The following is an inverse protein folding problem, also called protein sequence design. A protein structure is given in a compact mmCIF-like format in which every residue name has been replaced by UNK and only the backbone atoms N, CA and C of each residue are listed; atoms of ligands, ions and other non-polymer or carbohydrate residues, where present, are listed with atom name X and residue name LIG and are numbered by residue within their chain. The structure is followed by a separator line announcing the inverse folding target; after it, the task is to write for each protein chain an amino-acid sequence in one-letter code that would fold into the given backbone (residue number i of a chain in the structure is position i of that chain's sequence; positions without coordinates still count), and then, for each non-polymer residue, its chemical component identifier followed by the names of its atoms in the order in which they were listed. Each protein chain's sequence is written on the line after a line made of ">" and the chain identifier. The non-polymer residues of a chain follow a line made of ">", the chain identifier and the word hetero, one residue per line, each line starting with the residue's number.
data_IF_793742305958
#
_entry.id   IF_793742305958
#
_cell.length_a   1.000
_cell.length_b   1.000
_cell.length_c   1.000
_cell.angle_alpha   90.00
_cell.angle_beta   90.00
_cell.angle_gamma   90.00
#
_symmetry.space_group_name_H-M   'P 1'
#
loop_
_entity.id
_entity.type
_entity.pdbx_description
1 polymer ?
#
# COMPACT_ATOMS: atom_id res chain seq x y z
N UNK A 1 15.31 -23.91 4.61
CA UNK A 1 16.18 -22.96 5.56
C UNK A 1 17.46 -23.51 5.78
N UNK A 2 17.69 -24.46 6.06
CA UNK A 2 18.98 -24.88 6.74
C UNK A 2 20.20 -25.06 5.65
N UNK A 3 20.05 -25.04 4.59
CA UNK A 3 20.80 -25.43 3.28
C UNK A 3 21.32 -23.90 3.16
N UNK A 4 20.74 -22.76 3.83
CA UNK A 4 21.11 -21.13 3.44
C UNK A 4 21.50 -20.62 4.56
N UNK A 5 22.87 -20.52 5.23
CA UNK A 5 23.13 -20.30 6.05
C UNK A 5 23.00 -19.16 6.76
N UNK A 6 23.14 -18.16 5.56
CA UNK A 6 23.14 -16.51 5.85
C UNK A 6 21.24 -16.35 5.96
N UNK A 7 20.43 -16.96 5.16
CA UNK A 7 19.03 -16.63 5.21
C UNK A 7 18.68 -17.30 7.14
N UNK A 8 18.89 -18.07 7.34
CA UNK A 8 18.66 -18.90 8.13
C UNK A 8 18.97 -18.03 9.72
N UNK A 9 20.40 -17.23 9.57
CA UNK A 9 21.02 -16.83 10.70
C UNK A 9 19.97 -15.38 10.45
N UNK A 10 19.87 -14.35 9.80
CA UNK A 10 18.91 -13.62 9.56
C UNK A 10 17.32 -13.76 10.05
N UNK A 11 16.87 -14.88 9.63
CA UNK A 11 15.59 -15.83 10.09
C UNK A 11 15.55 -15.80 11.79
N UNK A 12 16.85 -16.10 12.35
CA UNK A 12 17.30 -16.21 13.77
C UNK A 12 16.61 -15.15 14.90
N UNK A 13 17.62 -13.42 13.69
CA UNK A 13 17.63 -13.06 14.64
C UNK A 13 16.30 -12.08 14.72
N UNK A 14 15.48 -12.05 13.28
CA UNK A 14 14.04 -11.62 13.53
C UNK A 14 13.52 -12.01 14.95
N UNK A 15 13.63 -13.27 15.13
CA UNK A 15 13.05 -14.20 15.74
C UNK A 15 13.32 -13.90 17.08
N UNK A 16 14.61 -13.55 17.50
CA UNK A 16 15.36 -13.10 18.81
C UNK A 16 15.04 -11.41 19.04
N UNK A 17 14.90 -10.70 17.92
CA UNK A 17 14.41 -9.25 18.25
C UNK A 17 12.86 -9.31 18.52
N UNK A 18 11.81 -10.34 18.10
CA UNK A 18 10.44 -10.38 18.21
C UNK A 18 9.83 -11.08 20.08
N UNK A 19 11.03 -11.82 20.48
CA UNK A 19 11.33 -12.42 22.11
C UNK A 19 12.03 -11.57 22.92
N UNK A 20 12.73 -11.26 22.59
CA UNK A 20 13.66 -9.38 23.16
C UNK A 20 12.84 -8.03 23.34
N UNK A 21 11.66 -8.39 22.44
CA UNK A 21 10.49 -7.00 22.44
C UNK A 21 9.30 -8.05 23.25
N UNK A 22 9.50 -8.99 23.57
CA UNK A 22 8.11 -9.64 24.24
C UNK A 22 6.70 -9.74 23.33
N UNK A 23 6.97 -9.92 21.83
CA UNK A 23 6.32 -9.98 20.97
C UNK A 23 6.03 -11.24 20.52
N UNK A 24 6.63 -12.13 20.85
CA UNK A 24 6.45 -14.02 21.18
C UNK A 24 7.22 -14.17 22.07
N UNK A 25 6.41 -15.18 22.66
CA UNK A 25 6.93 -16.22 24.21
C UNK A 25 7.11 -17.50 23.70
N UNK A 26 7.80 -18.18 24.21
CA UNK A 26 7.73 -19.52 24.47
C UNK A 26 6.57 -20.01 24.94
N UNK A 27 6.62 -21.33 24.64
CA UNK A 27 5.16 -22.05 25.14
C UNK A 27 5.48 -23.23 26.09
N UNK A 28 5.74 -23.34 27.49
CA UNK A 28 6.66 -24.30 28.08
C UNK A 28 6.05 -25.48 27.97
N UNK A 29 4.35 -25.25 28.08
CA UNK A 29 3.71 -27.05 27.70
C UNK A 29 2.82 -27.19 27.08
N UNK A 30 3.14 -27.19 26.01
CA UNK A 30 2.71 -26.96 24.47
C UNK A 30 1.65 -28.11 23.88
N UNK A 31 1.84 -29.89 24.97
CA UNK A 31 0.71 -30.49 25.27
C UNK A 31 -0.21 -30.93 25.49
N UNK A 32 -0.29 -29.80 27.14
CA UNK A 32 -1.36 -29.52 28.14
C UNK A 32 -2.33 -29.20 27.29
N UNK A 33 -3.56 -29.73 27.02
CA UNK A 33 -4.67 -28.69 26.71
C UNK A 33 -4.89 -28.02 27.01
N UNK A 34 -5.80 -27.07 26.50
CA UNK A 34 -5.95 -25.47 26.71
C UNK A 34 -7.42 -25.77 26.44
N UNK A 35 -8.18 -24.55 27.61
CA UNK A 35 -9.43 -24.38 27.33
C UNK A 35 -10.14 -23.76 26.22
N UNK A 36 -8.95 -23.34 25.73
CA UNK A 36 -9.16 -22.11 24.64
C UNK A 36 -8.56 -22.91 23.35
N UNK A 37 -9.28 -22.29 22.01
CA UNK A 37 -8.86 -22.77 20.76
C UNK A 37 -7.44 -22.72 20.45
N UNK A 38 -6.82 -23.73 19.91
CA UNK A 38 -5.46 -23.37 19.43
C UNK A 38 -5.12 -24.13 17.77
N UNK A 39 -4.50 -22.88 17.69
CA UNK A 39 -4.27 -22.83 15.89
C UNK A 39 -2.59 -22.89 15.58
N UNK A 40 -2.23 -23.83 14.76
CA UNK A 40 -0.56 -23.05 14.62
C UNK A 40 -0.54 -22.71 13.23
N UNK A 41 0.08 -21.63 13.12
CA UNK A 41 0.00 -20.51 11.76
C UNK A 41 1.51 -21.34 10.66
N UNK A 42 1.35 -22.19 9.71
CA UNK A 42 2.46 -21.54 9.18
C UNK A 42 3.25 -20.80 8.90
N UNK A 43 4.40 -20.77 8.54
CA UNK A 43 5.35 -19.67 8.29
C UNK A 43 6.25 -19.66 7.02
N UNK A 44 6.85 -18.37 6.64
CA UNK A 44 7.89 -18.55 5.45
C UNK A 44 8.35 -17.20 5.19
N UNK A 45 9.82 -17.26 5.02
CA UNK A 45 10.58 -15.85 5.04
C UNK A 45 10.36 -15.32 3.28
N UNK A 46 10.42 -14.10 2.97
CA UNK A 46 10.22 -13.92 1.90
C UNK A 46 11.32 -12.29 1.97
N UNK A 47 12.26 -12.78 1.00
CA UNK A 47 12.91 -11.75 1.01
C UNK A 47 12.26 -10.25 0.20
N UNK A 48 12.68 -9.05 0.12
CA UNK A 48 12.46 -7.69 -0.13
C UNK A 48 13.71 -7.07 -0.73
N UNK A 49 14.07 -7.52 -1.71
CA UNK A 49 15.12 -6.78 -1.66
C UNK A 49 14.98 -5.54 -2.29
N UNK A 50 14.09 -4.70 -2.50
CA UNK A 50 13.67 -3.84 -3.16
C UNK A 50 13.34 -2.52 -1.25
N UNK A 51 13.04 -3.57 -0.09
CA UNK A 51 13.33 -2.77 0.92
C UNK A 51 14.58 -2.26 1.71
N UNK A 52 14.91 -0.89 1.86
CA UNK A 52 15.87 0.31 2.20
C UNK A 52 15.70 -0.56 3.82
N UNK A 53 14.83 -0.83 4.62
CA UNK A 53 14.94 -0.83 5.98
C UNK A 53 14.81 -2.66 5.96
N UNK A 54 14.02 -3.40 5.60
CA UNK A 54 13.79 -4.64 6.26
C UNK A 54 13.85 -5.93 5.01
N UNK A 55 15.31 -6.35 4.61
CA UNK A 55 15.22 -6.84 3.66
C UNK A 55 14.60 -8.66 3.91
N UNK A 56 14.38 -8.63 5.19
CA UNK A 56 13.66 -10.46 5.01
C UNK A 56 12.38 -9.80 6.16
N UNK A 57 11.48 -10.27 6.04
CA UNK A 57 10.02 -10.38 6.67
C UNK A 57 9.57 -11.90 6.43
N UNK A 58 9.16 -12.40 7.68
CA UNK A 58 8.51 -13.65 8.25
C UNK A 58 7.21 -13.36 7.74
N UNK A 59 6.12 -13.99 7.49
CA UNK A 59 4.89 -14.23 6.61
C UNK A 59 4.16 -15.22 7.33
N UNK A 60 3.26 -15.21 8.61
CA UNK A 60 2.32 -15.91 8.84
C UNK A 60 1.18 -16.24 7.84
N UNK A 61 0.60 -17.49 7.84
CA UNK A 61 -0.45 -17.45 7.14
C UNK A 61 -1.53 -18.24 7.61
N UNK A 62 -2.92 -17.24 8.10
CA UNK A 62 -3.52 -17.63 8.28
C UNK A 62 -4.80 -18.06 7.72
N UNK A 63 -4.63 -18.36 6.40
CA UNK A 63 -5.41 -18.73 5.98
C UNK A 63 -5.20 -20.20 5.33
N UNK A 64 -4.17 -20.45 5.77
CA UNK A 64 -3.91 -22.18 5.16
C UNK A 64 -4.48 -23.17 5.67
N UNK A 65 -5.46 -24.02 5.46
CA UNK A 65 -6.05 -25.23 5.79
C UNK A 65 -6.08 -26.39 4.97
N UNK A 66 -6.39 -27.42 5.71
CA UNK A 66 -6.88 -28.51 5.12
C UNK A 66 -7.61 -28.60 4.34
N UNK A 67 -7.73 -29.90 3.08
CA UNK A 67 -9.22 -29.35 2.16
C UNK A 67 -10.55 -30.09 3.30
N UNK A 68 -10.92 -29.40 3.15
CA UNK A 68 -12.79 -29.05 3.49
C UNK A 68 -12.23 -28.64 5.49
N UNK A 69 -11.66 -28.31 5.44
CA UNK A 69 -10.93 -27.84 6.98
C UNK A 69 -10.89 -25.97 6.90
N UNK A 70 -11.53 -25.70 8.32
CA UNK A 70 -11.30 -23.60 8.09
C UNK A 70 -9.61 -23.77 8.81
N UNK A 71 -9.90 -22.31 8.05
CA UNK A 71 -8.41 -21.64 8.61
C UNK A 71 -8.83 -20.76 9.55
N UNK A 72 -7.57 -20.39 10.14
CA UNK A 72 -8.12 -19.44 11.47
C UNK A 72 -8.81 -18.22 10.82
N UNK A 73 -8.55 -17.76 9.76
CA UNK A 73 -9.16 -16.87 8.84
C UNK A 73 -10.85 -16.84 8.74
N UNK A 74 -10.98 -17.59 8.73
CA UNK A 74 -12.25 -18.50 8.73
C UNK A 74 -13.05 -18.61 9.84
N UNK A 75 -12.40 -18.75 11.28
CA UNK A 75 -13.21 -18.59 12.59
C UNK A 75 -13.38 -17.51 12.76
N UNK A 76 -12.43 -16.49 11.93
CA UNK A 76 -12.48 -14.88 13.06
C UNK A 76 -13.70 -14.03 12.64
N UNK A 77 -14.15 -13.33 13.26
CA UNK A 77 -14.79 -12.26 13.02
C UNK A 77 -13.97 -11.18 11.93
N UNK A 78 -13.58 -10.45 11.04
CA UNK A 78 -13.03 -9.54 10.36
C UNK A 78 -13.00 -8.28 11.15
N UNK A 79 -13.94 -8.32 11.27
CA UNK A 79 -14.59 -6.44 11.72
C UNK A 79 -14.86 -5.75 10.55
N UNK A 80 -15.98 -4.67 10.34
CA UNK A 80 -15.68 -3.66 9.52
C UNK A 80 -14.81 -2.72 8.60
N UNK A 81 -14.59 -2.59 7.31
CA UNK A 81 -13.32 -2.26 7.23
C UNK A 81 -13.40 -0.06 7.52
N UNK A 82 -13.02 0.01 8.23
CA UNK A 82 -12.03 1.11 9.39
C UNK A 82 -11.46 1.94 8.64
N UNK A 83 -10.51 1.92 7.21
CA UNK A 83 -9.72 2.14 6.70
C UNK A 83 -10.13 3.42 5.35
N UNK A 84 -9.59 4.25 5.33
CA UNK A 84 -10.65 5.77 4.57
C UNK A 84 -10.35 4.03 2.85
N UNK A 85 -10.93 5.25 2.15
CA UNK A 85 -10.40 4.87 0.51
C UNK A 85 -9.91 5.40 0.23
N UNK A 86 -8.81 4.48 -0.49
CA UNK A 86 -7.72 4.71 -1.51
C UNK A 86 -8.05 5.25 -2.30
N UNK A 87 -8.74 5.85 -2.75
CA UNK A 87 -8.60 6.94 -4.05
C UNK A 87 -9.26 8.04 -3.32
N UNK A 88 -9.77 8.00 -2.33
CA UNK A 88 -10.41 9.46 -1.61
C UNK A 88 -8.52 9.82 -0.95
N UNK A 89 -7.85 9.19 -0.59
CA UNK A 89 -6.85 9.57 -0.20
C UNK A 89 -5.98 9.99 -1.26
N UNK A 90 -5.64 9.21 -2.45
CA UNK A 90 -5.05 9.56 -3.23
C UNK A 90 -4.75 10.75 -3.94
N UNK A 91 -6.40 11.25 -3.61
CA UNK A 91 -7.40 12.63 -4.57
C UNK A 91 -6.49 13.36 -3.63
N UNK A 92 -6.57 13.28 -2.27
CA UNK A 92 -6.57 14.33 -1.31
C UNK A 92 -4.77 14.58 -1.24
N UNK A 93 -3.95 13.63 -1.44
CA UNK A 93 -2.86 13.42 -1.57
C UNK A 93 -2.30 14.46 -2.74
N UNK A 94 -2.81 13.86 -4.16
CA UNK A 94 -2.81 15.41 -4.90
C UNK A 94 -3.52 16.41 -4.75
N UNK A 95 -4.37 16.77 -4.10
CA UNK A 95 -4.76 18.21 -3.54
C UNK A 95 -3.86 18.74 -2.74
N UNK A 96 -3.04 17.94 -1.80
CA UNK A 96 -2.06 18.88 -0.90
C UNK A 96 -1.02 19.97 -1.21
N UNK A 97 -0.41 21.29 -1.55
CA UNK A 97 0.66 21.15 -2.15
C UNK A 97 1.93 21.05 -1.83
N UNK A 98 2.07 20.69 -0.26
CA UNK A 98 2.49 20.57 0.84
C UNK A 98 2.38 18.56 1.12
N UNK A 99 2.95 17.66 0.47
CA UNK A 99 2.57 16.57 0.94
C UNK A 99 3.71 15.93 1.87
N UNK A 100 2.92 15.08 2.93
CA UNK A 100 3.78 14.32 3.67
C UNK A 100 3.02 12.93 3.89
N UNK A 101 3.64 11.57 3.85
CA UNK A 101 4.08 10.58 3.83
C UNK A 101 4.96 10.42 5.63
N UNK A 102 4.10 9.12 6.58
CA UNK A 102 4.58 8.70 7.73
C UNK A 102 4.26 7.10 7.71
N UNK A 103 5.14 6.71 8.51
CA UNK A 103 5.23 5.35 8.89
C UNK A 103 4.42 4.70 10.04
N UNK A 104 3.68 4.12 11.00
CA UNK A 104 3.41 3.82 12.23
C UNK A 104 4.31 2.49 12.51
N UNK A 105 5.90 2.57 13.18
CA UNK A 105 6.45 1.32 13.31
C UNK A 105 6.11 0.46 13.92
N UNK A 106 6.15 -0.55 13.54
CA UNK A 106 5.54 -2.39 13.82
C UNK A 106 3.91 -2.07 14.35
N UNK A 107 3.39 -1.16 13.40
CA UNK A 107 2.05 -0.73 13.85
C UNK A 107 0.93 -1.73 14.51
N UNK A 108 0.75 -3.25 13.75
CA UNK A 108 0.14 -4.21 14.55
C UNK A 108 0.97 -4.74 15.68
N UNK A 109 1.80 -4.65 15.59
CA UNK A 109 2.79 -5.55 16.69
C UNK A 109 2.98 -4.48 17.89
N UNK A 110 2.38 -3.31 18.03
CA UNK A 110 1.83 -2.73 18.84
C UNK A 110 0.59 -2.71 19.75
N UNK A 111 -0.21 -3.28 19.27
CA UNK A 111 -1.44 -4.12 20.47
C UNK A 111 -1.04 -5.47 20.76
N UNK A 112 -1.81 -5.53 21.79
CA UNK A 112 -1.49 -6.49 22.58
C UNK A 112 -2.72 -7.51 22.62
N UNK A 113 -2.79 -8.77 22.44
CA UNK A 113 -3.52 -9.87 21.90
C UNK A 113 -3.76 -10.02 23.68
N UNK A 114 -5.22 -10.42 23.90
CA UNK A 114 -5.71 -10.89 24.90
C UNK A 114 -5.56 -12.09 25.45
N UNK A 115 -4.94 -12.81 26.71
CA UNK A 115 -4.17 -13.60 27.38
C UNK A 115 -5.19 -15.28 26.80
N UNK A 116 -6.51 -15.31 26.39
CA UNK A 116 -7.22 -15.78 25.73
C UNK A 116 -6.80 -16.44 24.76
N UNK A 117 -6.80 -15.14 23.77
CA UNK A 117 -6.32 -15.17 22.30
C UNK A 117 -5.14 -15.83 21.84
N UNK A 118 -4.12 -16.04 22.40
CA UNK A 118 -2.93 -15.98 22.32
C UNK A 118 -2.56 -17.27 21.43
N UNK A 119 -3.42 -18.43 22.10
CA UNK A 119 -3.08 -19.61 21.71
C UNK A 119 -3.55 -20.40 20.30
N UNK A 120 -4.12 -19.13 19.54
CA UNK A 120 -4.52 -19.15 18.20
C UNK A 120 -3.38 -18.99 17.14
N UNK A 121 -2.56 -18.25 17.77
CA UNK A 121 -1.42 -17.66 17.08
C UNK A 121 -0.04 -18.29 17.31
N UNK A 122 -0.35 -19.64 17.36
CA UNK A 122 0.88 -20.49 17.77
C UNK A 122 1.84 -20.74 16.42
N UNK A 123 3.12 -20.94 16.28
CA UNK A 123 3.81 -21.37 15.35
C UNK A 123 4.75 -22.08 15.83
N UNK A 124 5.45 -23.07 14.94
CA UNK A 124 6.34 -24.02 15.36
C UNK A 124 7.82 -23.86 14.88
N UNK A 125 9.23 -23.83 15.35
CA UNK A 125 10.51 -23.59 15.33
C UNK A 125 11.20 -24.76 15.50
N UNK A 126 11.49 -25.00 13.80
CA UNK A 126 12.52 -25.97 13.87
C UNK A 126 14.14 -25.92 14.98
N UNK A 127 14.34 -26.55 15.91
CA UNK A 127 15.49 -26.58 16.87
C UNK A 127 16.75 -27.41 16.44
N UNK A 128 16.96 -26.65 15.39
CA UNK A 128 18.50 -27.65 15.06
C UNK A 128 18.64 -29.17 14.69
N UNK A 129 17.33 -30.03 14.77
CA UNK A 129 17.31 -31.14 14.36
C UNK A 129 16.78 -31.55 15.99
N UNK A 130 16.77 -31.07 17.17
CA UNK A 130 16.60 -31.68 18.51
C UNK A 130 15.22 -31.59 18.70
N UNK A 131 14.24 -31.45 17.99
CA UNK A 131 12.82 -31.23 18.17
C UNK A 131 12.41 -29.71 17.31
N UNK A 132 11.03 -29.38 18.02
CA UNK A 132 10.49 -28.49 17.57
C UNK A 132 10.08 -27.56 19.04
N UNK A 133 9.85 -26.34 18.66
CA UNK A 133 9.59 -25.47 19.85
C UNK A 133 8.19 -25.10 19.36
N UNK A 134 7.60 -24.88 20.65
CA UNK A 134 6.67 -23.81 20.20
C UNK A 134 6.82 -22.27 20.94
N UNK A 135 6.25 -21.16 20.18
CA UNK A 135 6.09 -19.67 20.11
C UNK A 135 4.66 -19.41 19.43
N UNK A 136 4.21 -18.57 20.43
CA UNK A 136 2.99 -17.98 20.37
C UNK A 136 3.20 -16.24 20.00
N UNK A 137 2.34 -15.21 19.68
CA UNK A 137 2.44 -13.93 19.67
C UNK A 137 1.61 -14.12 21.03
N UNK A 138 1.99 -12.57 21.37
CA UNK A 138 1.37 -11.49 22.35
C UNK A 138 0.76 -10.19 21.90
N UNK A 139 0.79 -10.17 20.17
CA UNK A 139 0.67 -9.25 20.27
C UNK A 139 -0.35 -9.17 18.51
N UNK A 140 -0.78 -8.47 18.23
CA UNK A 140 -1.59 -8.65 16.94
C UNK A 140 -0.55 -8.51 15.64
N UNK A 141 -0.38 -9.57 14.58
CA UNK A 141 0.54 -9.77 13.58
C UNK A 141 -0.17 -9.54 12.18
N UNK A 142 0.56 -9.29 11.44
CA UNK A 142 0.15 -9.44 9.74
C UNK A 142 -0.21 -10.76 9.40
N UNK A 143 -1.14 -11.04 8.41
CA UNK A 143 -1.70 -12.52 8.45
C UNK A 143 -3.09 -12.78 8.49
N UNK A 144 -3.49 -11.97 9.66
CA UNK A 144 -4.82 -12.56 10.23
C UNK A 144 -5.60 -11.32 9.64
N UNK A 145 -6.62 -11.86 8.95
CA UNK A 145 -8.09 -10.88 9.05
C UNK A 145 -8.61 -10.01 9.42
N UNK A 146 -8.79 -9.90 10.71
CA UNK A 146 -9.16 -9.22 11.39
C UNK A 146 -8.17 -8.14 12.19
N UNK A 147 -6.87 -8.63 11.94
CA UNK A 147 -5.91 -7.52 12.19
C UNK A 147 -6.10 -5.88 11.64
N UNK A 148 -6.15 -5.97 10.29
CA UNK A 148 -6.62 -4.17 9.64
C UNK A 148 -7.44 -3.38 10.81
N UNK A 149 -9.08 -4.31 10.75
CA UNK A 149 -9.97 -3.33 11.79
C UNK A 149 -9.24 -3.21 13.52
N UNK A 150 -8.38 -4.33 13.87
CA UNK A 150 -8.12 -3.85 15.56
C UNK A 150 -7.16 -2.76 15.50
N UNK A 151 -6.39 -2.54 14.24
CA UNK A 151 -5.46 -1.00 14.16
C UNK A 151 -6.31 -0.20 14.29
N UNK A 152 -6.69 -0.04 12.88
CA UNK A 152 -7.78 1.27 12.64
C UNK A 152 -8.63 1.29 13.81
N UNK A 153 -9.67 0.33 14.39
CA UNK A 153 -10.19 0.97 15.77
C UNK A 153 -9.24 1.40 17.08
N UNK A 154 -8.37 1.01 17.22
CA UNK A 154 -7.27 1.28 18.07
C UNK A 154 -6.86 2.32 18.05
N UNK A 155 -6.20 2.93 16.69
CA UNK A 155 -6.04 4.22 16.61
C UNK A 155 -7.67 4.99 16.83
N UNK A 156 -8.25 4.82 15.80
CA UNK A 156 -9.29 5.73 16.27
C UNK A 156 -9.79 6.31 17.97
N UNK A 157 -9.91 4.95 18.50
CA UNK A 157 -10.23 5.16 19.86
C UNK A 157 -9.27 5.88 20.45
N UNK A 158 -7.94 5.66 20.30
CA UNK A 158 -6.81 6.70 20.93
C UNK A 158 -6.76 8.29 20.57
N UNK A 159 -7.17 8.28 19.42
CA UNK A 159 -7.24 9.79 19.05
C UNK A 159 -8.54 10.66 19.41
N UNK A 160 -9.44 10.08 19.55
CA UNK A 160 -10.85 10.54 20.07
C UNK A 160 -10.03 11.10 21.76
N UNK A 161 -9.41 11.32 22.37
CA UNK A 161 -9.10 11.59 23.34
C UNK A 161 -8.22 13.03 23.37
N UNK A 162 -8.30 13.54 21.86
CA UNK A 162 -7.00 14.50 21.81
C UNK A 162 -8.34 15.43 21.27
N UNK A 163 -9.57 14.90 20.72
CA UNK A 163 -10.50 16.25 19.99
C UNK A 163 -10.01 17.52 20.58
N UNK A 164 -10.85 17.68 21.56
CA UNK A 164 -11.22 18.66 22.24
C UNK A 164 -9.70 19.75 22.07
N UNK A 165 -8.49 18.85 22.01
CA UNK A 165 -7.22 20.21 22.19
C UNK A 165 -6.72 20.10 20.72
N UNK A 166 -6.60 19.45 20.17
CA UNK A 166 -5.95 19.25 18.58
C UNK A 166 -7.18 18.42 17.59
N UNK A 167 -8.11 18.96 17.46
CA UNK A 167 -9.58 18.93 16.61
C UNK A 167 -9.45 18.77 14.87
N UNK A 168 -8.12 19.63 14.49
CA UNK A 168 -8.06 19.75 13.33
C UNK A 168 -6.93 18.34 13.03
N UNK A 169 -6.14 18.31 13.84
CA UNK A 169 -5.16 17.16 13.68
C UNK A 169 -5.68 15.70 13.90
N UNK A 170 -6.64 15.22 14.91
CA UNK A 170 -7.39 14.18 15.12
C UNK A 170 -8.45 13.84 14.02
N UNK A 171 -8.95 15.42 12.90
CA UNK A 171 -9.61 14.60 11.92
C UNK A 171 -8.68 14.29 10.64
N UNK A 172 -7.54 15.02 11.01
CA UNK A 172 -7.00 14.50 9.54
C UNK A 172 -6.69 12.75 9.91
N UNK A 173 -5.97 12.33 10.69
CA UNK A 173 -5.58 11.66 11.41
C UNK A 173 -6.77 10.03 11.18
N UNK A 174 -8.34 10.59 11.80
CA UNK A 174 -9.01 9.79 11.16
C UNK A 174 -9.47 9.50 10.39
N UNK A 175 -9.29 10.23 9.31
CA UNK A 175 -9.66 10.03 7.62
C UNK A 175 -8.23 9.82 7.06
N UNK A 176 -6.95 10.21 7.38
CA UNK A 176 -5.52 10.18 6.41
C UNK A 176 -4.56 8.50 6.61
N UNK A 177 -5.11 7.78 7.96
CA UNK A 177 -4.12 6.71 8.37
C UNK A 177 -4.73 5.65 7.10
N UNK A 178 -3.86 5.15 6.31
CA UNK A 178 -4.13 3.91 5.84
C UNK A 178 -3.44 2.66 6.37
N UNK A 179 -4.30 1.61 7.15
CA UNK A 179 -3.37 1.03 8.01
C UNK A 179 -2.08 1.34 8.82
N UNK A 180 -1.02 1.47 8.25
CA UNK A 180 0.50 1.62 8.95
C UNK A 180 0.71 2.92 8.14
N UNK A 181 0.07 3.39 7.28
CA UNK A 181 0.87 4.68 6.55
C UNK A 181 -0.24 6.27 6.43
N UNK A 182 0.58 7.03 7.02
CA UNK A 182 -0.23 8.59 7.02
C UNK A 182 0.02 9.35 5.85
N UNK A 183 -1.08 9.45 5.40
CA UNK A 183 -0.96 10.32 4.05
C UNK A 183 -1.47 11.46 3.70
N UNK A 184 -1.18 12.59 4.12
CA UNK A 184 -2.17 13.73 4.21
C UNK A 184 -0.98 14.97 3.68
N UNK A 185 -1.46 16.08 3.76
CA UNK A 185 -0.50 17.40 3.75
C UNK A 185 -1.30 18.83 3.91
N UNK A 186 -0.88 20.08 3.80
CA UNK A 186 -1.49 20.84 3.55
C UNK A 186 -0.75 21.94 2.78
N UNK A 187 -1.08 23.25 2.46
CA UNK A 187 -0.99 24.39 1.46
C UNK A 187 0.50 25.14 2.09
N UNK A 188 0.98 25.07 3.21
CA UNK A 188 2.00 25.22 4.03
C UNK A 188 2.71 25.36 4.99
N UNK A 189 4.12 25.53 4.88
CA UNK A 189 5.20 25.08 5.68
C UNK A 189 4.83 24.74 7.21
N UNK A 190 4.27 25.75 7.31
CA UNK A 190 3.85 26.10 9.03
C UNK A 190 3.14 24.95 9.57
N UNK A 191 1.67 25.06 9.01
CA UNK A 191 0.60 24.49 8.67
C UNK A 191 0.84 22.58 8.81
N UNK A 192 1.81 22.33 7.89
CA UNK A 192 2.36 20.82 7.75
C UNK A 192 3.11 20.73 8.95
N UNK A 193 3.83 21.45 9.52
CA UNK A 193 4.93 21.04 10.67
C UNK A 193 4.13 21.15 11.95
N UNK A 194 3.06 22.20 12.44
CA UNK A 194 2.49 21.84 13.23
C UNK A 194 1.24 21.05 13.21
N UNK A 195 0.84 20.13 12.19
CA UNK A 195 0.91 19.11 12.07
C UNK A 195 1.30 17.51 12.58
N UNK A 196 2.62 17.81 11.65
CA UNK A 196 3.48 16.57 12.25
C UNK A 196 4.21 16.38 13.30
N UNK A 197 4.37 17.64 13.90
CA UNK A 197 4.50 18.06 15.50
C UNK A 197 3.00 17.53 16.07
N UNK A 198 2.39 17.53 16.01
CA UNK A 198 1.19 17.24 17.06
C UNK A 198 0.83 15.76 16.52
N UNK A 199 0.81 15.29 15.64
CA UNK A 199 0.82 13.83 15.34
C UNK A 199 1.72 12.83 15.59
N UNK A 200 3.07 13.56 15.40
CA UNK A 200 3.82 12.59 16.23
C UNK A 200 3.68 12.64 17.94
N UNK A 201 3.21 13.72 18.76
CA UNK A 201 2.88 14.16 20.18
C UNK A 201 1.79 13.27 20.54
N UNK A 202 0.42 13.09 19.50
CA UNK A 202 -0.29 12.17 19.93
C UNK A 202 -0.17 11.05 19.99
N UNK A 203 0.48 10.40 18.74
CA UNK A 203 0.52 8.59 18.69
C UNK A 203 2.13 8.31 19.64
N UNK A 204 2.96 9.02 20.26
CA UNK A 204 4.12 8.85 21.14
C UNK A 204 3.51 8.25 22.48
N UNK A 205 2.21 9.04 22.79
CA UNK A 205 1.73 8.59 24.46
C UNK A 205 1.29 6.82 24.44
N UNK A 206 1.37 6.05 23.13
CA UNK A 206 0.88 5.22 23.49
C UNK A 206 2.05 3.58 22.35
N UNK A 207 3.26 4.39 22.71
CA UNK A 207 4.22 3.68 21.83
C UNK A 207 4.45 3.88 20.64
N UNK A 208 3.63 4.33 19.82
CA UNK A 208 3.32 4.52 18.28
C UNK A 208 4.04 5.38 17.62
N UNK A 209 5.32 5.26 17.45
CA UNK A 209 6.41 6.24 16.74
C UNK A 209 6.05 6.43 15.15
N UNK A 210 5.41 7.40 14.86
CA UNK A 210 5.57 7.92 13.32
C UNK A 210 6.86 8.26 13.42
N UNK A 211 7.50 7.54 11.99
CA UNK A 211 8.41 7.43 11.60
C UNK A 211 8.69 7.91 9.80
N UNK A 212 9.88 7.37 9.39
CA UNK A 212 10.31 7.89 7.87
C UNK A 212 9.25 9.30 7.51
N UNK A 213 9.46 10.43 8.09
CA UNK A 213 8.75 11.37 7.55
C UNK A 213 9.46 11.69 6.49
N UNK A 214 8.42 11.79 5.42
CA UNK A 214 9.43 12.64 4.18
C UNK A 214 7.52 13.37 3.34
N UNK A 215 8.52 14.64 2.73
CA UNK A 215 7.72 15.41 1.78
C UNK A 215 8.24 15.85 0.54
N UNK A 216 7.58 16.49 -0.09
CA UNK A 216 7.80 17.10 -1.18
C UNK A 216 8.74 18.71 -1.07
N UNK A 217 8.70 19.79 0.22
CA UNK A 217 9.26 20.84 0.54
C UNK A 217 10.48 20.33 1.46
N UNK A 218 11.53 21.28 0.85
CA UNK A 218 12.58 21.21 1.12
C UNK A 218 12.89 22.13 2.40
N UNK A 219 12.20 22.96 2.60
CA UNK A 219 12.18 23.73 4.17
C UNK A 219 11.50 23.12 5.08
N UNK A 220 10.45 22.27 4.82
CA UNK A 220 10.03 21.56 5.82
C UNK A 220 11.30 20.61 5.79
N UNK A 221 11.30 19.66 5.07
CA UNK A 221 12.45 18.48 5.47
C UNK A 221 13.96 19.27 6.42
N UNK A 222 14.15 20.37 6.25
CA UNK A 222 15.62 20.67 6.98
C UNK A 222 14.73 21.13 8.10
N UNK A 223 13.45 21.59 8.35
CA UNK A 223 12.95 22.05 9.85
C UNK A 223 12.46 20.85 10.77
N UNK A 224 12.47 19.84 10.09
CA UNK A 224 12.29 18.39 10.83
C UNK A 224 13.46 17.67 11.24
N UNK A 225 14.40 18.11 10.21
CA UNK A 225 15.93 17.61 10.70
C UNK A 225 16.18 18.48 11.90
N UNK A 226 16.19 19.91 11.63
CA UNK A 226 16.51 20.73 13.00
C UNK A 226 15.83 20.35 14.54
N UNK A 227 14.71 19.89 14.42
CA UNK A 227 13.74 19.44 15.61
C UNK A 227 13.85 17.78 15.71
N UNK A 228 14.84 17.45 15.46
CA UNK A 228 15.42 15.73 15.77
C UNK A 228 14.09 14.81 15.31
N UNK A 229 13.24 15.00 14.07
CA UNK A 229 12.28 14.14 13.07
C UNK A 229 12.71 13.03 12.80
N UNK A 230 12.39 12.15 13.06
CA UNK A 230 12.97 10.42 12.13
C UNK A 230 12.17 10.91 10.92
N UNK A 231 12.83 11.35 10.21
CA UNK A 231 12.72 11.74 8.33
C UNK A 231 13.49 11.11 7.79
N UNK A 232 13.61 10.82 6.58
CA UNK A 232 14.44 9.99 5.24
C UNK A 232 15.04 10.96 4.92
N UNK A 233 16.14 10.82 4.47
CA UNK A 233 17.08 11.18 3.82
C UNK A 233 16.58 11.35 2.57
N UNK A 234 16.76 12.79 1.46
CA UNK A 234 16.14 12.83 0.27
C UNK A 234 17.31 12.47 -0.75
N UNK A 235 18.66 12.27 -0.21
CA UNK A 235 19.69 11.35 -1.13
C UNK A 235 19.25 9.81 -1.37
N UNK A 236 18.97 9.22 -0.37
CA UNK A 236 17.96 7.90 -0.14
C UNK A 236 17.27 7.82 -1.81
N UNK A 237 16.61 8.51 -2.19
CA UNK A 237 15.60 9.21 -3.72
C UNK A 237 16.01 9.17 -4.76
N UNK A 238 17.72 9.49 -4.85
CA UNK A 238 18.05 9.87 -5.53
C UNK A 238 18.12 8.42 -7.17
N UNK A 239 17.28 8.84 -7.85
CA UNK A 239 16.76 7.56 -8.57
C UNK A 239 15.58 6.30 -8.30
N UNK A 240 15.26 6.64 -7.45
CA UNK A 240 14.18 5.74 -6.48
C UNK A 240 12.86 6.48 -5.68
N UNK A 241 11.79 6.17 -6.59
CA UNK A 241 10.49 7.04 -5.71
C UNK A 241 10.11 5.62 -4.90
N UNK A 242 9.81 6.57 -3.67
CA UNK A 242 9.00 6.38 -2.53
C UNK A 242 8.08 5.73 -2.54
N UNK A 243 7.18 4.40 -2.27
CA UNK A 243 6.06 4.09 -2.36
C UNK A 243 4.73 5.09 -2.04
N UNK A 244 3.75 5.24 -2.04
CA UNK A 244 2.48 5.61 -1.15
C UNK A 244 1.26 4.87 -1.97
N UNK A 245 0.23 4.21 -1.48
CA UNK A 245 -0.34 3.60 -1.38
C UNK A 245 -0.32 2.82 -2.79
N UNK A 246 0.31 1.47 -3.27
CA UNK A 246 0.73 1.21 -4.29
C UNK A 246 1.28 2.11 -5.67
N UNK A 247 1.40 3.33 -5.58
CA UNK A 247 1.92 4.08 -6.61
C UNK A 247 3.35 4.37 -6.20
N UNK A 248 4.14 5.18 -7.21
CA UNK A 248 5.59 5.51 -6.89
C UNK A 248 5.32 7.00 -6.84
N UNK A 249 6.24 7.13 -6.23
CA UNK A 249 6.21 8.96 -6.02
C UNK A 249 7.67 10.04 -5.60
N UNK A 250 8.21 9.86 -6.37
CA UNK A 250 9.33 11.43 -6.59
C UNK A 250 9.15 12.22 -5.84
N UNK A 251 9.03 12.97 -4.61
CA UNK A 251 9.19 13.88 -3.77
C UNK A 251 10.30 15.15 -4.29
N UNK A 252 10.90 14.56 -4.75
CA UNK A 252 12.01 15.79 -5.36
C UNK A 252 12.03 16.74 -6.28
N UNK A 253 11.05 16.04 -7.52
CA UNK A 253 10.66 16.25 -9.05
C UNK A 253 8.80 16.43 -8.65
N UNK A 254 8.13 15.95 -7.66
CA UNK A 254 6.95 16.06 -7.40
C UNK A 254 5.69 14.75 -8.07
N UNK A 255 6.52 13.95 -8.71
CA UNK A 255 5.96 13.01 -8.96
C UNK A 255 5.41 11.92 -8.97
N UNK A 256 4.12 11.63 -9.68
CA UNK A 256 3.65 9.83 -9.66
C UNK A 256 4.14 9.11 -11.05
N UNK A 257 4.44 7.84 -10.68
CA UNK A 257 4.63 6.84 -11.71
C UNK A 257 4.01 5.66 -10.86
N UNK A 258 3.98 4.72 -11.98
CA UNK A 258 3.25 3.07 -11.63
C UNK A 258 4.53 2.09 -11.63
N UNK A 259 4.28 1.80 -10.53
CA UNK A 259 5.25 0.14 -10.29
C UNK A 259 4.69 -0.59 -11.05
N UNK A 260 5.68 -0.74 -12.37
CA UNK A 260 5.78 -1.70 -13.62
C UNK A 260 6.43 -3.19 -13.50
N UNK A 261 7.63 -3.02 -12.30
CA UNK A 261 8.48 -3.72 -12.15
C UNK A 261 8.15 -5.64 -12.58
N UNK A 262 7.79 -5.62 -11.84
CA UNK A 262 6.60 -7.15 -12.25
C UNK A 262 6.07 -7.20 -13.15
N UNK A 263 5.42 -6.46 -13.70
CA UNK A 263 4.77 -6.27 -15.36
C UNK A 263 5.92 -6.69 -16.52
N UNK A 264 6.75 -6.09 -16.57
CA UNK A 264 8.08 -6.14 -17.44
C UNK A 264 8.87 -7.55 -16.82
N UNK A 265 8.86 -8.18 -16.00
CA UNK A 265 9.44 -8.89 -15.64
C UNK A 265 8.86 -10.25 -16.47
N UNK A 266 7.70 -10.33 -15.94
CA UNK A 266 6.87 -10.85 -16.35
C UNK A 266 6.69 -11.56 -17.79
N UNK A 267 6.48 -10.37 -18.69
CA UNK A 267 6.22 -10.27 -19.64
C UNK A 267 7.11 -10.81 -20.53
N UNK A 268 8.71 -10.52 -20.11
CA UNK A 268 9.88 -11.47 -20.89
C UNK A 268 9.65 -12.86 -21.38
N UNK A 269 8.86 -13.26 -20.69
CA UNK A 269 8.42 -15.28 -20.71
C UNK A 269 7.82 -15.11 -21.85
N UNK A 270 7.59 -14.52 -22.61
CA UNK A 270 6.99 -14.32 -23.76
C UNK A 270 5.64 -15.35 -24.23
N UNK A 271 4.76 -15.27 -23.16
CA UNK A 271 3.56 -16.72 -23.14
C UNK A 271 2.66 -16.13 -23.97
N UNK A 272 1.37 -17.00 -24.57
CA UNK A 272 0.15 -16.21 -25.15
C UNK A 272 -0.76 -17.15 -24.78
N UNK A 273 -1.31 -17.38 -23.39
CA UNK A 273 -2.28 -18.12 -22.92
C UNK A 273 -2.92 -16.80 -22.27
N UNK A 274 -4.55 -17.17 -22.25
CA UNK A 274 -5.71 -16.55 -21.52
C UNK A 274 -5.39 -16.45 -20.02
N UNK A 275 -4.39 -17.34 -19.43
CA UNK A 275 -4.22 -17.11 -18.11
C UNK A 275 -2.54 -15.90 -18.09
N UNK A 276 -1.88 -16.12 -18.65
CA UNK A 276 -0.85 -15.40 -18.79
C UNK A 276 -1.03 -14.14 -19.03
N UNK A 277 -2.53 -13.52 -19.88
CA UNK A 277 -2.84 -12.10 -20.33
C UNK A 277 -3.30 -11.64 -18.88
N UNK A 278 -4.08 -12.71 -18.36
CA UNK A 278 -5.00 -11.64 -16.97
C UNK A 278 -3.69 -11.69 -15.98
N UNK A 279 -2.73 -12.61 -15.91
CA UNK A 279 -2.04 -12.31 -14.95
C UNK A 279 -1.21 -11.62 -14.93
N UNK A 280 -0.67 -10.76 -16.15
CA UNK A 280 0.04 -9.49 -16.83
C UNK A 280 -0.48 -8.77 -15.90
N UNK A 281 -1.82 -8.27 -17.10
CA UNK A 281 -2.91 -6.95 -16.48
C UNK A 281 -3.17 -6.71 -15.17
N UNK A 282 -3.50 -7.84 -14.41
CA UNK A 282 -3.10 -7.94 -12.83
C UNK A 282 -1.98 -7.29 -12.00
N UNK A 283 -1.12 -7.64 -12.65
CA UNK A 283 0.01 -6.25 -12.12
C UNK A 283 0.16 -5.03 -12.09
N UNK A 284 -0.76 -4.29 -13.02
CA UNK A 284 -1.47 -2.95 -13.53
C UNK A 284 -2.30 -2.30 -12.32
N UNK A 285 -1.51 -1.70 -10.99
CA UNK A 285 -2.24 -1.19 -10.26
C UNK A 285 -2.39 0.68 -10.28
N UNK A 286 -3.49 0.83 -10.99
CA UNK A 286 -3.94 2.13 -11.03
C UNK A 286 -4.98 2.44 -10.61
N UNK A 287 -5.37 3.26 -9.22
CA UNK A 287 -6.24 2.99 -8.75
C UNK A 287 -6.89 4.59 -8.98
N UNK A 288 -5.88 5.90 -9.93
CA UNK A 288 -6.77 6.90 -10.61
C UNK A 288 -6.87 6.66 -11.74
N UNK A 289 -6.61 5.73 -12.19
CA UNK A 289 -7.35 5.61 -13.80
C UNK A 289 -5.96 6.43 -14.68
N UNK A 290 -4.83 6.58 -14.47
CA UNK A 290 -3.80 7.52 -15.37
C UNK A 290 -3.92 6.65 -16.60
N UNK A 291 -3.57 4.99 -16.58
CA UNK A 291 -3.53 4.73 -17.57
C UNK A 291 -4.95 4.01 -18.64
N UNK A 292 -6.58 4.36 -17.63
CA UNK A 292 -7.20 3.44 -18.41
C UNK A 292 -8.04 3.06 -19.75
N UNK A 293 -6.86 4.16 -20.82
CA UNK A 293 -6.31 3.91 -22.07
C UNK A 293 -6.23 2.96 -22.62
N UNK A 294 -4.83 2.47 -21.72
CA UNK A 294 -4.24 1.37 -21.91
C UNK A 294 -4.50 0.27 -21.31
N UNK A 295 -5.42 0.19 -20.14
CA UNK A 295 -5.75 -1.29 -19.26
C UNK A 295 -7.34 -1.28 -20.52
N UNK A 296 -7.93 -0.43 -21.11
CA UNK A 296 -9.37 -0.73 -21.66
C UNK A 296 -9.01 -1.78 -22.36
N UNK A 297 -8.14 -1.17 -23.77
CA UNK A 297 -7.56 -2.75 -24.68
C UNK A 297 -7.53 -4.11 -24.06
N UNK A 298 -6.94 -4.40 -22.95
CA UNK A 298 -6.91 -5.64 -22.39
C UNK A 298 -8.20 -6.05 -22.20
N UNK A 299 -9.03 -5.00 -21.53
CA UNK A 299 -10.41 -5.25 -21.01
C UNK A 299 -11.11 -5.99 -22.33
N UNK A 300 -11.10 -5.43 -23.36
CA UNK A 300 -11.41 -5.63 -24.65
C UNK A 300 -10.63 -6.98 -25.57
N UNK A 301 -10.06 -6.53 -25.30
CA UNK A 301 -9.09 -8.26 -25.66
C UNK A 301 -9.68 -9.70 -25.21
N UNK A 302 -9.59 -9.22 -23.80
CA UNK A 302 -9.94 -10.48 -23.19
C UNK A 302 -11.66 -10.54 -23.40
N UNK A 303 -12.47 -10.33 -23.40
CA UNK A 303 -13.79 -10.07 -23.89
C UNK A 303 -13.44 -10.99 -24.94
N UNK A 304 -13.04 -10.55 -26.61
CA UNK A 304 -12.59 -11.30 -27.18
C UNK A 304 -12.18 -12.66 -27.38
N UNK A 305 -11.33 -12.87 -26.14
CA UNK A 305 -10.66 -13.92 -25.85
C UNK A 305 -12.01 -15.24 -24.99
N UNK A 306 -12.69 -14.49 -24.45
CA UNK A 306 -14.27 -15.09 -23.80
C UNK A 306 -15.14 -15.56 -24.98
N UNK A 307 -15.43 -14.83 -25.81
CA UNK A 307 -16.19 -15.13 -26.84
C UNK A 307 -15.93 -16.10 -27.86
N UNK A 308 -14.82 -16.66 -28.36
CA UNK A 308 -13.42 -17.42 -28.98
C UNK A 308 -13.68 -19.11 -28.06
N UNK A 309 -13.81 -19.18 -26.75
CA UNK A 309 -14.01 -20.41 -25.56
C UNK A 309 -12.48 -20.75 -25.77
N UNK A 310 -11.90 -19.89 -26.19
CA UNK A 310 -10.32 -20.71 -25.49
C UNK A 310 -10.00 -20.92 -24.20
N UNK A 311 -9.48 -22.13 -23.82
CA UNK A 311 -9.04 -22.24 -22.58
C UNK A 311 -7.84 -21.68 -21.81
N UNK A 312 -7.76 -21.95 -20.67
CA UNK A 312 -6.85 -21.22 -19.73
C UNK A 312 -5.35 -20.92 -20.53
N UNK A 313 -5.19 -22.46 -20.34
CA UNK A 313 -4.03 -22.63 -20.90
C UNK A 313 -3.27 -22.92 -21.99
N UNK A 314 -4.64 -22.68 -23.41
CA UNK A 314 -4.53 -22.95 -24.61
C UNK A 314 -3.97 -21.75 -25.10
N UNK A 315 -3.16 -21.81 -26.44
CA UNK A 315 -2.05 -20.62 -26.79
C UNK A 315 -3.10 -19.92 -28.19
N UNK A 316 -2.82 -18.78 -27.68
CA UNK A 316 -3.91 -17.29 -28.30
C UNK A 316 -4.25 -17.70 -29.62
N UNK A 317 -5.32 -17.21 -30.26
CA UNK A 317 -5.50 -17.70 -31.83
C UNK A 317 -4.62 -16.21 -32.19
N UNK A 318 -4.30 -16.56 -33.89
CA UNK A 318 -2.96 -15.28 -34.04
C UNK A 318 -4.00 -14.23 -34.50
N UNK A 319 -4.80 -13.98 -34.47
CA UNK A 319 -5.71 -12.45 -34.32
C UNK A 319 -5.34 -11.64 -33.08
N UNK A 320 -5.75 -12.32 -31.98
CA UNK A 320 -5.72 -11.65 -30.68
C UNK A 320 -4.23 -12.01 -29.84
N UNK A 321 -3.86 -12.96 -30.22
CA UNK A 321 -1.86 -13.17 -30.02
C UNK A 321 -1.33 -11.44 -30.48
N UNK A 322 -1.43 -10.75 -31.71
CA UNK A 322 -0.95 -9.97 -32.24
C UNK A 322 -1.56 -8.88 -31.82
N UNK A 323 -2.62 -8.83 -31.47
CA UNK A 323 -2.94 -7.70 -30.62
C UNK A 323 -2.30 -7.71 -29.01
N UNK A 324 -2.17 -8.66 -28.46
CA UNK A 324 -1.73 -9.25 -26.92
C UNK A 324 0.09 -8.94 -27.35
N UNK A 325 0.74 -9.13 -28.35
CA UNK A 325 2.07 -8.67 -28.46
C UNK A 325 2.27 -7.18 -28.41
N UNK A 326 1.35 -6.63 -29.38
CA UNK A 326 1.45 -4.85 -29.26
C UNK A 326 1.17 -4.53 -28.27
N UNK A 327 0.06 -4.80 -27.15
CA UNK A 327 -0.01 -4.57 -26.07
C UNK A 327 1.14 -4.46 -24.87
N UNK A 328 1.78 -5.82 -25.03
CA UNK A 328 2.89 -5.92 -24.41
C UNK A 328 3.72 -5.09 -25.13
N UNK A 329 4.08 -4.89 -26.00
CA UNK A 329 5.42 -3.68 -26.72
C UNK A 329 5.16 -2.76 -25.74
N UNK A 330 4.12 -2.22 -26.05
CA UNK A 330 4.02 -0.72 -25.53
C UNK A 330 4.08 0.19 -24.13
N UNK A 331 3.74 -1.65 -23.23
CA UNK A 331 3.92 -1.95 -21.89
C UNK A 331 5.00 -1.24 -21.01
N UNK A 332 6.32 -1.05 -21.72
CA UNK A 332 7.80 -0.45 -21.08
C UNK A 332 7.14 1.06 -21.50
N UNK A 333 6.78 1.52 -22.28
CA UNK A 333 5.85 3.45 -22.51
C UNK A 333 5.80 3.81 -21.18
N UNK A 334 4.50 2.49 -20.53
CA UNK A 334 4.21 3.55 -19.44
C UNK A 334 5.34 3.45 -18.08
N UNK A 335 6.16 2.90 -18.30
CA UNK A 335 7.68 3.62 -16.98
C UNK A 335 8.15 4.90 -17.77
N UNK A 336 7.86 5.20 -18.77
CA UNK A 336 8.07 6.62 -18.87
C UNK A 336 7.00 7.74 -18.16
N UNK A 337 6.18 7.53 -17.67
CA UNK A 337 5.15 8.05 -17.44
C UNK A 337 5.73 9.06 -16.27
N UNK A 338 5.40 10.24 -15.99
CA UNK A 338 4.90 11.14 -15.03
C UNK A 338 4.43 11.67 -15.11
N UNK A 339 2.88 12.06 -13.64
CA UNK A 339 2.14 12.34 -13.64
C UNK A 339 2.15 13.14 -12.71
N UNK A 340 2.00 14.53 -12.52
CA UNK A 340 2.20 15.62 -11.30
C UNK A 340 0.89 15.47 -10.01
N UNK A 341 1.80 14.82 -9.04
CA UNK A 341 1.34 14.48 -8.07
C UNK A 341 0.37 15.86 -7.69
N UNK A 342 0.78 16.84 -7.51
CA UNK A 342 0.25 18.07 -7.38
C UNK A 342 -0.93 18.72 -8.64
N UNK A 343 -2.28 18.20 -7.91
CA UNK A 343 -3.43 18.57 -9.14
C UNK A 343 -4.03 19.83 -9.30
N UNK A 344 -3.52 20.49 -8.29
CA UNK A 344 -4.15 21.89 -8.33
C UNK A 344 -3.08 22.94 -8.57
N UNK A 345 -3.37 23.70 -9.82
CA UNK A 345 -2.14 24.54 -10.35
C UNK A 345 -2.08 25.99 -9.73
N UNK A 346 -2.97 26.29 -8.67
CA UNK A 346 -2.95 27.58 -8.24
C UNK A 346 -2.89 27.37 -6.46
N UNK A 347 -2.67 28.65 -5.70
CA UNK A 347 -2.32 28.60 -4.53
C UNK A 347 -4.41 29.24 -4.37
N UNK A 348 -4.71 28.64 -3.18
CA UNK A 348 -6.03 28.51 -3.03
C UNK A 348 -6.37 30.09 -2.61
N UNK A 349 -5.86 30.73 -1.99
CA UNK A 349 -5.76 32.12 -1.80
C UNK A 349 -5.88 33.17 -3.39
N UNK A 350 -5.78 32.51 -4.00
CA UNK A 350 -5.72 33.23 -5.60
C UNK A 350 -6.82 32.90 -6.61
N UNK A 351 -7.38 31.67 -6.65
CA UNK A 351 -8.70 30.98 -7.37
C UNK A 351 -9.53 31.23 -6.61
N UNK A 352 -10.93 31.66 -6.19
CA UNK A 352 -12.01 31.00 -5.63
C UNK A 352 -12.55 30.29 -5.98
N UNK A 353 -12.57 29.72 -7.29
CA UNK A 353 -13.52 29.10 -8.09
C UNK A 353 -12.44 27.87 -9.02
N UNK A 354 -12.85 26.87 -7.98
CA UNK A 354 -12.56 24.97 -8.76
C UNK A 354 -13.79 24.51 -9.93
N UNK A 355 -13.29 24.68 -11.12
CA UNK A 355 -13.98 23.76 -12.12
C UNK A 355 -13.38 22.22 -12.19
N UNK A 356 -14.36 21.64 -12.30
CA UNK A 356 -14.13 20.13 -12.59
C UNK A 356 -15.04 20.19 -13.88
N UNK A 357 -13.98 19.44 -15.44
CA UNK A 357 -14.41 19.24 -16.18
C UNK A 357 -14.53 17.75 -16.71
N UNK A 358 -15.69 17.47 -16.67
CA UNK A 358 -15.27 15.85 -17.42
C UNK A 358 -16.11 15.68 -19.24
N UNK A 359 -14.86 15.12 -19.76
CA UNK A 359 -15.17 15.09 -21.06
C UNK A 359 -15.33 13.23 -21.07
N UNK A 360 -16.88 13.23 -21.95
CA UNK A 360 -16.70 11.71 -22.02
C UNK A 360 -17.17 11.49 -23.52
N UNK A 361 -16.71 9.98 -23.90
CA UNK A 361 -17.15 9.62 -25.08
C UNK A 361 -17.52 8.15 -25.34
N UNK A 362 -18.16 7.41 -26.16
CA UNK A 362 -18.53 6.35 -26.53
C UNK A 362 -18.35 5.74 -28.10
N UNK A 363 -17.69 4.73 -27.80
CA UNK A 363 -17.14 4.09 -29.19
C UNK A 363 -18.32 2.75 -28.99
N UNK A 364 -18.03 1.97 -30.03
CA UNK A 364 -18.27 0.73 -30.50
C UNK A 364 -18.07 -0.22 -28.97
N UNK A 365 -17.18 -0.22 -28.89
CA UNK A 365 -16.78 -1.66 -27.68
C UNK A 365 -16.30 -0.70 -26.26
N UNK A 366 -15.72 0.57 -25.77
CA UNK A 366 -15.67 1.07 -24.45
C UNK A 366 -16.38 2.13 -24.58
N UNK A 367 -16.99 2.54 -23.64
CA UNK A 367 -17.59 4.46 -22.79
C UNK A 367 -16.44 4.80 -22.17
N UNK A 368 -15.41 5.94 -21.82
CA UNK A 368 -14.57 6.83 -21.74
C UNK A 368 -14.98 7.75 -20.90
N UNK A 369 -14.54 8.44 -19.59
CA UNK A 369 -14.80 9.32 -19.28
C UNK A 369 -13.56 9.39 -18.60
N UNK A 370 -12.82 11.07 -19.01
CA UNK A 370 -11.97 11.72 -18.09
C UNK A 370 -12.10 13.23 -17.41
N UNK A 371 -11.83 13.28 -15.90
CA UNK A 371 -12.31 14.38 -15.91
C UNK A 371 -10.84 15.04 -15.27
N UNK A 372 -10.89 16.19 -15.34
CA UNK A 372 -9.88 17.54 -15.42
C UNK A 372 -10.11 18.57 -14.74
N UNK A 373 -9.15 19.12 -13.26
CA UNK A 373 -9.82 19.95 -12.11
C UNK A 373 -9.25 21.66 -13.11
N UNK A 374 -9.70 22.45 -13.44
CA UNK A 374 -9.41 23.89 -13.69
C UNK A 374 -9.50 24.85 -12.78
N UNK A 375 -8.44 25.15 -12.23
CA UNK A 375 -8.10 26.22 -10.89
C UNK A 375 -7.83 27.27 -11.08
N UNK A 376 -7.86 27.72 -13.33
CA UNK A 376 -8.15 29.46 -13.28
C UNK A 376 -9.29 29.59 -14.32
N UNK A 377 -10.14 30.44 -14.03
CA UNK A 377 -10.76 31.37 -14.89
C UNK A 377 -9.48 32.61 -15.55
N UNK A 378 -9.21 31.96 -16.41
CA UNK A 378 -8.36 33.03 -17.63
C UNK A 378 -9.32 33.39 -17.76
N UNK A 379 -9.36 35.26 -17.72
CA UNK A 379 -10.28 36.11 -18.75
C UNK A 379 -10.41 35.73 -19.90
N UNK A 380 -12.03 35.46 -20.45
CA UNK A 380 -12.04 34.92 -21.34
C UNK A 380 -11.87 35.38 -22.82
N UNK A 381 -10.45 35.10 -23.30
CA UNK A 381 -10.53 34.99 -24.82
C UNK A 381 -10.62 33.66 -25.60
N UNK A 382 -11.83 33.89 -26.29
CA UNK A 382 -12.42 32.65 -26.67
C UNK A 382 -11.71 31.87 -27.71
N UNK A 383 -11.07 30.94 -27.03
CA UNK A 383 -10.27 29.99 -28.21
C UNK A 383 -10.87 29.04 -28.69
N UNK A 384 -11.59 29.71 -30.33
CA UNK A 384 -11.75 28.82 -31.27
C UNK A 384 -11.82 27.17 -31.05
N UNK A 385 -12.11 26.26 -30.53
CA UNK A 385 -11.33 25.04 -31.52
C UNK A 385 -12.15 24.62 -32.13
N UNK A 386 -11.51 25.00 -33.58
CA UNK A 386 -11.72 24.44 -35.06
C UNK A 386 -12.03 22.90 -35.11
N UNK A 387 -12.98 22.17 -35.51
CA UNK A 387 -12.96 20.77 -35.95
C UNK A 387 -12.37 21.02 -37.19
N UNK A 388 -11.17 20.30 -36.76
CA UNK A 388 -10.54 19.30 -37.60
C UNK A 388 -9.08 18.95 -36.98
N UNK A 389 -9.89 17.54 -37.83
CA UNK A 389 -8.78 15.88 -36.61
C UNK A 389 -9.55 15.44 -35.86
N UNK A 390 -10.80 15.01 -36.23
CA UNK A 390 -11.38 13.70 -35.93
C UNK A 390 -10.83 12.35 -36.76
#
# INVERSE_FOLDING_TARGET
>A
MRRDKVLYSEYCKVLKNYLDEGIIEKVTNPFVPTNNPVFYLPHQVIIKNESLTTKLRIVFDASAHEEKQFSLNDCLFQGVNLNPNILDLLISFRSNKIAILADVEKAFLQISLAPKDKDVVRFLIDNGGNGVNVYRFNRVLFGVNASPFLLAATIKKHIEKYVEKYPGTVRILDHCFCVDDLVTGEDDVKSVFDLSSTATKIMSDVKRILRKWISNDCKLMKQWQLEHFDHLNMNDFVNHPHRVLGLLWDPQNDYLSLRLNGLLDILQKRKHTKRFLLMAAGRIFDPLGFVSLFTIRFKILFQEIWQQKTDWDEELLPDIREKFELWCSEASSLSELQIPRYALECDSANCPECEIHTFSDASIKPYGAVSFVNNCKKPSNKTNWSNKDM
#
